data_IF_999404457778
#
_entry.id   IF_999404457778
#
_cell.length_a   1.000
_cell.length_b   1.000
_cell.length_c   1.000
_cell.angle_alpha   90.00
_cell.angle_beta   90.00
_cell.angle_gamma   90.00
#
_symmetry.space_group_name_H-M   'P 1'
#
loop_
_entity.id
_entity.type
_entity.pdbx_description
1 polymer ?
#
# COMPACT_ATOMS: atom_id res chain seq x y z
N UNK A 1 72.75 -2.28 -17.33
CA UNK A 1 72.31 -2.45 -15.37
C UNK A 1 71.25 -1.04 -15.62
N UNK A 2 70.14 -1.51 -14.50
CA UNK A 2 69.33 -0.99 -14.26
C UNK A 2 70.21 0.37 -13.00
N UNK A 3 69.90 1.79 -13.00
CA UNK A 3 70.82 2.10 -11.81
C UNK A 3 69.62 2.46 -10.83
N UNK A 4 69.91 1.46 -9.68
CA UNK A 4 68.64 1.62 -8.41
C UNK A 4 68.95 2.99 -7.73
N UNK A 5 67.91 3.70 -7.46
CA UNK A 5 67.97 5.29 -7.06
C UNK A 5 67.70 4.96 -5.72
N UNK A 6 68.42 5.15 -4.67
CA UNK A 6 68.67 4.77 -3.17
C UNK A 6 68.24 6.34 -3.25
N UNK A 7 66.69 6.18 -2.46
CA UNK A 7 65.87 7.54 -2.04
C UNK A 7 66.81 7.54 -0.41
N UNK A 8 67.14 8.81 -0.20
CA UNK A 8 67.65 9.11 1.24
C UNK A 8 67.29 9.15 2.56
N UNK A 9 67.44 8.70 3.45
CA UNK A 9 66.04 8.40 4.29
C UNK A 9 65.40 10.55 4.52
N UNK A 10 66.48 11.52 4.72
CA UNK A 10 65.78 13.08 4.46
C UNK A 10 65.06 13.23 3.43
N UNK A 11 65.03 12.19 2.20
CA UNK A 11 63.72 12.42 1.39
C UNK A 11 62.39 11.71 1.60
N UNK A 12 62.82 10.54 2.44
CA UNK A 12 61.71 9.96 3.41
C UNK A 12 61.13 10.77 4.22
N UNK A 13 61.81 11.33 5.12
CA UNK A 13 61.10 12.30 5.92
C UNK A 13 60.87 13.37 5.71
N UNK A 14 60.91 14.10 4.62
CA UNK A 14 60.90 15.29 3.80
C UNK A 14 59.09 14.89 3.38
N UNK A 15 59.06 13.79 2.67
CA UNK A 15 57.87 12.96 1.93
C UNK A 15 56.44 12.95 3.25
N UNK A 16 57.34 12.06 4.10
CA UNK A 16 55.88 12.25 5.31
C UNK A 16 56.12 13.64 6.07
N UNK A 17 56.73 14.36 6.09
CA UNK A 17 56.51 15.54 6.54
C UNK A 17 55.58 16.27 5.85
N UNK A 18 55.50 16.05 4.42
CA UNK A 18 54.94 16.92 3.42
C UNK A 18 53.41 15.92 3.53
N UNK A 19 53.13 14.93 3.91
CA UNK A 19 51.91 13.97 3.73
C UNK A 19 51.20 14.61 5.26
N UNK A 20 51.57 14.37 6.32
CA UNK A 20 51.26 14.82 7.20
C UNK A 20 50.77 16.50 7.47
N UNK A 21 51.64 17.72 6.81
CA UNK A 21 51.45 18.66 6.58
C UNK A 21 49.66 18.56 5.34
N UNK A 22 49.66 17.85 4.49
CA UNK A 22 48.67 18.05 3.70
C UNK A 22 47.34 17.53 4.53
N UNK A 23 47.70 16.27 4.80
CA UNK A 23 46.47 15.43 5.85
C UNK A 23 45.99 16.96 6.96
N UNK A 24 46.89 17.58 7.64
CA UNK A 24 47.25 18.82 8.26
C UNK A 24 46.06 19.58 7.96
N UNK A 25 46.37 20.02 6.51
CA UNK A 25 45.85 21.01 5.79
C UNK A 25 44.41 20.96 5.26
N UNK A 26 44.21 19.06 5.08
CA UNK A 26 43.21 18.86 4.58
C UNK A 26 41.83 18.73 5.79
N UNK A 27 42.14 18.33 6.70
CA UNK A 27 41.45 17.77 8.24
C UNK A 27 40.97 19.65 8.50
N UNK A 28 42.04 20.80 8.58
CA UNK A 28 41.85 21.99 8.75
C UNK A 28 40.43 22.55 7.87
N UNK A 29 40.91 22.50 7.01
CA UNK A 29 39.67 22.84 5.90
C UNK A 29 38.61 22.04 6.11
N UNK A 30 38.31 20.95 6.58
CA UNK A 30 37.08 20.42 6.84
C UNK A 30 36.46 21.10 7.99
N UNK A 31 37.32 21.72 9.12
CA UNK A 31 36.96 22.32 10.09
C UNK A 31 37.01 23.31 10.01
N UNK A 32 36.45 24.56 9.15
CA UNK A 32 36.26 25.83 9.00
C UNK A 32 35.24 26.52 10.02
N UNK A 33 35.96 27.15 11.21
CA UNK A 33 35.08 28.37 12.05
C UNK A 33 35.55 29.26 11.39
N UNK A 34 34.16 29.85 11.48
CA UNK A 34 33.98 31.63 11.38
C UNK A 34 33.40 32.44 12.50
N UNK A 35 33.74 33.10 12.65
CA UNK A 35 33.00 34.06 13.84
C UNK A 35 32.26 34.71 13.19
N UNK A 36 30.65 35.04 13.00
CA UNK A 36 29.47 35.62 12.27
C UNK A 36 28.70 36.17 12.92
N UNK A 37 28.26 37.93 12.94
CA UNK A 37 27.47 37.97 13.64
C UNK A 37 26.20 37.73 13.54
N UNK A 38 25.33 37.61 14.81
CA UNK A 38 24.44 36.54 14.86
C UNK A 38 23.43 37.50 13.78
N UNK A 39 23.28 38.79 13.45
CA UNK A 39 22.49 39.09 13.00
C UNK A 39 22.51 38.59 10.83
N UNK A 40 23.56 38.28 10.45
CA UNK A 40 23.91 37.74 9.57
C UNK A 40 23.18 36.46 9.80
N UNK A 41 22.87 35.54 10.40
CA UNK A 41 22.63 34.63 10.63
C UNK A 41 20.87 34.39 10.58
N UNK A 42 20.28 33.61 9.47
CA UNK A 42 19.14 33.32 9.13
C UNK A 42 18.84 31.76 9.42
N UNK A 43 17.59 31.94 10.49
CA UNK A 43 16.71 30.62 10.86
C UNK A 43 16.95 30.09 9.47
N UNK A 44 16.81 28.25 9.90
CA UNK A 44 16.20 27.34 8.19
C UNK A 44 14.62 27.17 9.24
N UNK A 45 13.72 27.74 7.68
CA UNK A 45 12.24 27.85 7.92
C UNK A 45 12.14 26.16 7.98
N UNK A 46 13.00 25.39 7.24
CA UNK A 46 12.28 23.88 7.32
C UNK A 46 12.68 22.99 8.72
N UNK A 47 13.35 23.99 10.07
CA UNK A 47 13.23 23.39 11.18
C UNK A 47 11.71 23.58 11.93
N UNK A 48 11.24 22.38 12.48
CA UNK A 48 9.92 22.05 12.60
C UNK A 48 10.31 21.66 13.91
N UNK A 49 11.25 21.68 14.85
CA UNK A 49 11.66 21.28 15.83
C UNK A 49 11.60 21.99 17.33
N UNK A 50 10.76 21.80 18.32
CA UNK A 50 10.51 22.48 19.38
C UNK A 50 11.72 22.31 19.97
N UNK A 51 11.85 23.71 20.91
CA UNK A 51 12.82 24.66 21.31
C UNK A 51 12.45 24.67 22.86
N UNK A 52 12.81 23.80 23.55
CA UNK A 52 12.66 24.10 25.29
C UNK A 52 13.94 24.70 26.05
N UNK A 53 14.04 25.26 26.85
CA UNK A 53 14.76 25.32 28.07
C UNK A 53 15.86 26.81 27.51
N UNK A 54 15.22 27.66 26.49
CA UNK A 54 16.38 28.73 26.11
C UNK A 54 16.77 29.70 27.52
N UNK A 55 16.01 29.83 28.39
CA UNK A 55 16.67 31.12 29.61
C UNK A 55 17.37 30.02 30.10
N UNK A 56 17.27 29.37 30.56
CA UNK A 56 18.14 28.37 31.43
C UNK A 56 19.78 28.71 30.55
N UNK A 57 19.63 28.20 29.23
CA UNK A 57 20.99 27.71 28.53
C UNK A 57 21.25 29.19 28.13
N UNK A 58 20.70 30.61 28.35
CA UNK A 58 20.97 31.89 28.01
C UNK A 58 22.00 32.10 29.35
N UNK A 59 21.28 31.64 30.60
CA UNK A 59 22.51 32.41 31.77
C UNK A 59 23.54 31.08 31.62
N UNK A 60 23.59 29.87 30.82
CA UNK A 60 24.52 28.96 31.04
C UNK A 60 25.53 29.74 30.11
N UNK A 61 25.30 30.24 29.30
CA UNK A 61 25.96 30.92 28.27
C UNK A 61 26.90 32.27 28.49
N UNK A 62 25.79 32.59 29.66
CA UNK A 62 26.24 33.75 29.82
C UNK A 62 27.44 33.87 30.96
N UNK A 63 27.55 32.42 31.74
CA UNK A 63 28.32 32.16 33.22
C UNK A 63 29.52 31.82 32.79
N UNK A 64 28.99 30.41 31.62
CA UNK A 64 30.28 29.58 30.85
C UNK A 64 31.22 30.36 30.07
N UNK A 65 30.17 30.90 28.81
CA UNK A 65 30.06 31.05 27.86
C UNK A 65 29.97 29.82 26.92
N UNK A 66 30.08 29.73 25.20
CA UNK A 66 29.51 28.79 24.30
C UNK A 66 30.49 27.65 24.23
N UNK A 67 30.14 26.74 24.65
CA UNK A 67 30.89 25.56 24.43
C UNK A 67 31.09 25.03 22.85
N UNK A 68 30.01 24.94 22.39
CA UNK A 68 30.10 24.35 21.22
C UNK A 68 29.32 25.12 20.56
N UNK A 69 30.18 25.68 19.04
CA UNK A 69 29.93 26.26 17.86
C UNK A 69 28.50 26.10 16.98
N UNK A 70 27.79 26.79 16.66
CA UNK A 70 26.74 26.45 15.61
C UNK A 70 27.09 25.95 14.33
N UNK A 71 26.42 25.47 13.48
CA UNK A 71 26.22 25.00 12.82
C UNK A 71 25.61 25.93 11.44
N UNK A 72 26.38 26.53 10.01
CA UNK A 72 26.11 27.63 9.40
C UNK A 72 26.30 27.10 7.44
N UNK A 73 25.54 27.30 7.09
CA UNK A 73 25.65 27.40 4.88
C UNK A 73 25.74 28.74 4.65
N UNK A 74 26.33 29.00 3.83
CA UNK A 74 26.66 30.73 2.94
C UNK A 74 25.22 30.42 1.86
N UNK A 75 24.46 31.50 1.82
CA UNK A 75 23.36 32.00 0.99
C UNK A 75 24.05 32.54 -0.02
N UNK A 76 22.95 32.86 -1.36
CA UNK A 76 23.42 33.67 -1.88
C UNK A 76 23.71 34.99 -2.11
N UNK A 77 22.66 35.71 -0.62
CA UNK A 77 22.51 36.65 -0.20
C UNK A 77 23.66 37.18 0.43
N UNK A 78 24.65 36.50 0.52
CA UNK A 78 25.82 36.96 1.53
C UNK A 78 25.70 36.99 2.95
N UNK A 79 24.37 35.62 3.42
CA UNK A 79 24.24 35.64 4.34
C UNK A 79 24.14 34.39 4.99
N UNK A 80 24.39 33.63 6.28
CA UNK A 80 23.93 32.12 6.30
C UNK A 80 22.92 31.55 7.04
N UNK A 81 22.79 30.55 6.63
CA UNK A 81 21.59 29.75 7.07
C UNK A 81 21.98 28.59 8.17
N UNK A 82 21.12 28.48 9.68
CA UNK A 82 21.42 28.09 10.33
C UNK A 82 20.82 26.57 10.18
N UNK A 83 21.77 25.33 10.24
CA UNK A 83 21.76 23.88 9.79
C UNK A 83 21.79 23.47 11.45
N UNK A 84 22.41 24.01 12.19
CA UNK A 84 22.22 23.43 13.92
C UNK A 84 22.49 23.92 15.13
N UNK A 85 22.23 23.98 16.13
CA UNK A 85 22.37 24.89 17.30
C UNK A 85 21.28 26.14 17.36
N UNK A 86 19.90 25.74 17.13
CA UNK A 86 18.53 26.34 17.35
C UNK A 86 18.45 26.80 19.01
N UNK A 87 18.69 26.32 19.42
CA UNK A 87 18.89 26.21 21.15
C UNK A 87 19.96 27.57 21.39
N UNK A 88 20.83 26.86 20.75
CA UNK A 88 21.96 28.05 21.29
C UNK A 88 21.96 29.40 20.62
N UNK A 89 21.57 29.41 19.37
CA UNK A 89 21.09 30.73 18.78
C UNK A 89 20.46 31.43 18.89
N UNK A 90 19.19 31.25 19.77
CA UNK A 90 18.30 31.32 20.29
C UNK A 90 18.66 32.31 21.68
N UNK A 91 19.12 31.45 22.53
CA UNK A 91 19.88 31.89 23.77
C UNK A 91 20.65 33.44 23.19
N UNK A 92 21.78 32.74 21.94
CA UNK A 92 22.47 34.12 21.87
C UNK A 92 21.64 35.12 21.70
N UNK A 93 20.77 35.02 20.82
CA UNK A 93 20.07 36.14 20.26
C UNK A 93 19.41 36.79 21.18
N UNK A 94 18.40 36.02 22.42
CA UNK A 94 18.16 36.92 23.68
C UNK A 94 19.33 37.42 24.37
N UNK A 95 20.31 37.24 24.70
CA UNK A 95 21.40 37.37 25.15
C UNK A 95 21.70 38.58 24.54
N UNK A 96 22.09 38.75 23.51
CA UNK A 96 22.28 40.46 22.67
C UNK A 96 21.72 41.43 22.61
N UNK A 97 20.04 41.00 22.45
CA UNK A 97 18.78 41.39 22.60
C UNK A 97 18.82 42.24 23.92
N UNK A 98 18.86 41.10 24.98
CA UNK A 98 19.39 42.19 26.20
C UNK A 98 20.55 43.36 26.76
N UNK A 99 21.68 43.48 25.95
CA UNK A 99 22.59 44.77 25.48
C UNK A 99 23.77 43.59 25.49
N UNK A 100 23.81 42.21 25.94
CA UNK A 100 25.26 41.52 26.54
C UNK A 100 25.94 41.54 24.87
N UNK A 101 26.40 42.65 24.33
CA UNK A 101 27.16 42.89 23.18
C UNK A 101 28.25 41.47 22.72
N UNK A 102 28.86 41.31 23.78
CA UNK A 102 29.76 40.69 23.43
C UNK A 102 29.83 38.69 23.01
N UNK A 103 28.14 38.53 23.05
CA UNK A 103 27.80 37.39 22.13
C UNK A 103 26.95 38.05 20.67
N UNK A 104 27.31 39.15 20.04
CA UNK A 104 26.83 39.26 18.67
C UNK A 104 28.06 38.54 17.68
N UNK A 105 29.08 38.41 18.42
CA UNK A 105 29.86 37.68 17.03
C UNK A 105 30.40 35.59 17.75
N UNK A 106 29.56 35.13 16.69
CA UNK A 106 29.13 33.50 17.19
C UNK A 106 29.97 33.06 16.17
N UNK A 107 30.71 32.01 17.26
CA UNK A 107 31.50 30.79 16.37
C UNK A 107 30.70 29.89 15.59
N UNK A 108 31.13 30.10 14.56
CA UNK A 108 30.33 29.22 13.41
C UNK A 108 31.30 28.15 12.88
N UNK A 109 30.69 27.22 12.76
CA UNK A 109 31.17 25.98 11.28
C UNK A 109 30.42 26.12 9.90
N UNK A 110 31.13 27.00 9.25
CA UNK A 110 30.66 27.09 7.84
C UNK A 110 31.01 25.23 7.25
N UNK A 111 29.88 25.05 6.55
CA UNK A 111 29.19 23.88 5.27
C UNK A 111 29.16 24.29 4.31
N UNK A 112 29.15 23.58 3.24
CA UNK A 112 29.14 23.58 2.03
C UNK A 112 28.11 22.92 1.83
N UNK A 113 26.55 22.79 1.51
CA UNK A 113 24.90 21.99 1.76
C UNK A 113 24.37 22.93 0.31
N UNK A 114 23.70 22.10 -0.15
CA UNK A 114 22.31 22.53 -1.08
C UNK A 114 20.98 22.60 0.08
N UNK A 115 19.99 23.00 -0.59
CA UNK A 115 18.58 22.66 0.18
C UNK A 115 18.20 21.47 0.45
N UNK A 116 18.70 20.61 -0.10
CA UNK A 116 18.36 18.94 -0.39
C UNK A 116 19.41 18.62 1.00
N UNK A 117 20.32 19.02 1.10
CA UNK A 117 21.28 18.34 1.85
C UNK A 117 21.70 19.20 3.38
N UNK A 118 21.25 20.45 3.50
CA UNK A 118 20.84 21.12 4.41
C UNK A 118 19.93 20.36 5.37
N UNK A 119 18.74 20.30 4.39
CA UNK A 119 17.57 19.35 5.13
C UNK A 119 18.15 17.94 6.06
N UNK A 120 18.89 17.65 5.18
CA UNK A 120 19.38 16.15 5.42
C UNK A 120 20.31 15.99 6.75
N UNK A 121 21.29 17.37 6.61
CA UNK A 121 22.12 17.55 8.29
C UNK A 121 21.17 17.97 8.86
N UNK A 122 20.68 18.86 8.95
CA UNK A 122 19.53 19.21 9.80
C UNK A 122 18.46 17.41 10.82
N UNK A 123 18.19 16.96 9.81
CA UNK A 123 17.30 16.14 10.36
C UNK A 123 18.31 15.03 10.96
N UNK A 124 19.63 14.59 10.95
CA UNK A 124 20.93 14.03 11.00
C UNK A 124 20.93 14.61 12.28
N UNK A 125 20.95 15.49 12.55
CA UNK A 125 21.94 16.13 13.62
C UNK A 125 20.87 16.29 14.99
N UNK A 126 19.46 16.49 14.85
CA UNK A 126 18.49 16.29 15.56
C UNK A 126 18.32 14.68 15.94
N UNK A 127 18.15 13.77 14.98
CA UNK A 127 18.57 12.58 15.99
C UNK A 127 19.75 11.99 16.88
N UNK A 128 20.68 12.76 16.18
CA UNK A 128 22.06 12.41 16.96
C UNK A 128 21.94 13.15 18.15
N UNK A 129 20.89 13.80 18.91
CA UNK A 129 21.06 14.84 20.19
C UNK A 129 19.97 14.60 21.34
N UNK A 130 19.21 13.99 20.24
CA UNK A 130 17.61 13.99 21.38
C UNK A 130 17.16 12.41 20.80
N UNK A 131 16.42 11.80 21.96
CA UNK A 131 15.37 10.66 21.59
C UNK A 131 14.01 10.73 20.57
N UNK A 132 14.24 10.82 19.13
CA UNK A 132 12.92 10.59 18.82
C UNK A 132 11.89 9.90 19.22
N UNK A 133 10.39 10.48 19.22
CA UNK A 133 9.21 9.80 19.29
C UNK A 133 9.39 8.77 18.16
N UNK A 134 8.16 7.91 18.62
CA UNK A 134 8.15 7.19 17.10
C UNK A 134 7.08 7.68 16.23
N UNK A 135 6.86 8.66 16.32
CA UNK A 135 5.91 9.60 15.36
C UNK A 135 6.95 10.19 14.30
N UNK A 136 7.93 11.33 15.40
CA UNK A 136 8.97 11.65 14.94
C UNK A 136 9.85 10.81 13.99
N UNK A 137 9.95 9.28 14.38
CA UNK A 137 10.74 8.38 13.39
C UNK A 137 9.97 8.44 11.94
N UNK A 138 8.99 7.93 11.92
CA UNK A 138 7.76 7.69 11.11
C UNK A 138 7.99 8.89 10.16
N UNK A 139 7.70 10.13 10.68
CA UNK A 139 8.11 11.68 9.45
C UNK A 139 9.27 11.67 9.24
N UNK A 140 10.58 11.64 9.96
CA UNK A 140 11.66 11.67 8.94
C UNK A 140 11.99 10.79 8.35
N UNK A 141 11.59 9.33 8.50
CA UNK A 141 11.74 7.99 7.46
C UNK A 141 10.70 8.62 6.20
N UNK A 142 10.01 9.25 6.03
CA UNK A 142 9.16 9.79 4.95
C UNK A 142 9.92 10.77 4.45
N UNK A 143 10.45 11.54 4.86
CA UNK A 143 10.82 12.90 4.57
C UNK A 143 12.18 12.56 4.25
N UNK A 144 13.24 11.49 4.61
CA UNK A 144 14.53 11.48 4.57
C UNK A 144 14.36 10.25 2.94
N UNK A 145 13.00 9.93 2.82
CA UNK A 145 13.22 8.85 1.40
C UNK A 145 13.15 9.81 0.56
N UNK A 146 12.60 10.99 0.50
CA UNK A 146 11.74 11.89 -0.24
C UNK A 146 12.63 13.09 -0.55
N UNK A 147 13.82 12.90 0.26
CA UNK A 147 14.82 13.82 -0.05
C UNK A 147 16.20 13.04 -1.06
N UNK A 148 16.42 11.88 -0.49
CA UNK A 148 17.09 10.84 -1.06
C UNK A 148 16.74 10.88 -2.58
N UNK A 149 15.35 10.49 -2.44
CA UNK A 149 15.16 10.05 -4.01
C UNK A 149 15.18 11.37 -5.00
N UNK A 150 14.89 12.47 -4.57
CA UNK A 150 14.84 14.06 -5.03
C UNK A 150 16.38 13.89 -5.48
N UNK A 151 17.47 13.45 -5.02
CA UNK A 151 18.73 13.82 -4.59
C UNK A 151 19.31 12.97 -6.14
N UNK A 152 19.02 11.58 -5.99
CA UNK A 152 19.10 10.61 -6.38
C UNK A 152 18.01 11.21 -8.16
N UNK A 153 17.11 11.25 -8.44
CA UNK A 153 16.67 12.31 -9.41
C UNK A 153 17.55 13.47 -9.89
N UNK A 154 17.98 14.10 -9.37
CA UNK A 154 18.99 15.57 -9.99
C UNK A 154 20.33 14.68 -10.41
N UNK A 155 20.57 13.46 -10.35
CA UNK A 155 21.65 12.91 -10.29
C UNK A 155 23.01 13.34 -9.20
N UNK A 156 22.44 13.27 -8.43
CA UNK A 156 23.55 13.18 -7.13
C UNK A 156 23.86 11.77 -6.94
N UNK A 157 25.01 11.77 -6.29
CA UNK A 157 25.58 10.55 -5.58
C UNK A 157 25.06 10.16 -4.17
N UNK A 158 24.20 9.53 -4.86
CA UNK A 158 23.23 8.67 -3.55
C UNK A 158 24.04 7.52 -2.70
N UNK A 159 25.02 7.11 -1.60
CA UNK A 159 26.30 5.92 -1.51
C UNK A 159 25.29 4.88 -0.89
N UNK A 160 24.71 3.72 -1.90
CA UNK A 160 24.00 2.73 -1.56
C UNK A 160 22.53 2.81 -2.03
N UNK A 161 21.78 2.02 -0.77
CA UNK A 161 20.50 1.64 -0.38
C UNK A 161 20.02 2.89 0.45
N UNK A 162 18.80 3.25 -0.70
CA UNK A 162 18.27 4.69 0.40
C UNK A 162 17.97 3.85 2.08
N UNK A 163 17.10 2.97 2.41
CA UNK A 163 17.12 1.98 3.16
C UNK A 163 17.90 2.08 4.66
N UNK A 164 19.08 1.64 3.78
CA UNK A 164 20.57 1.75 4.91
C UNK A 164 20.99 3.13 5.23
N UNK A 165 20.75 3.89 4.34
CA UNK A 165 21.96 5.37 4.59
C UNK A 165 20.50 6.08 5.49
N UNK A 166 18.62 5.86 5.54
CA UNK A 166 17.72 6.69 6.27
C UNK A 166 18.20 5.62 7.76
N UNK A 167 18.58 4.43 7.55
CA UNK A 167 18.95 3.83 8.93
C UNK A 167 20.32 3.96 9.96
N UNK A 168 21.03 4.43 9.30
CA UNK A 168 22.29 4.92 9.25
C UNK A 168 22.22 6.50 10.18
N UNK A 169 21.19 7.65 9.18
CA UNK A 169 20.86 8.83 9.58
C UNK A 169 20.15 8.82 10.38
N UNK A 170 19.67 7.69 11.52
CA UNK A 170 18.32 8.08 12.31
C UNK A 170 18.54 7.04 13.54
N UNK A 171 20.07 6.30 13.14
CA UNK A 171 20.36 5.43 13.80
C UNK A 171 18.82 4.13 14.38
N UNK A 172 18.30 3.59 13.23
CA UNK A 172 17.72 2.52 13.14
C UNK A 172 18.25 1.36 12.43
N UNK A 173 17.29 0.04 12.81
CA UNK A 173 17.80 -0.84 12.12
C UNK A 173 17.26 -0.91 10.41
N UNK A 174 17.25 -1.41 9.37
CA UNK A 174 17.44 -1.43 8.42
C UNK A 174 15.55 -2.10 8.08
N UNK A 175 15.02 -2.77 9.08
CA UNK A 175 14.00 -3.65 9.50
C UNK A 175 12.99 -2.25 10.23
N UNK A 176 13.51 -1.29 11.00
CA UNK A 176 12.38 0.04 11.47
C UNK A 176 12.02 0.42 10.59
N UNK A 177 13.55 0.63 9.42
CA UNK A 177 12.43 2.01 8.57
C UNK A 177 11.79 1.28 7.36
N UNK A 178 11.91 -0.46 6.98
CA UNK A 178 11.11 -0.85 6.62
C UNK A 178 9.82 -1.30 7.08
N UNK A 179 9.39 -0.90 8.27
CA UNK A 179 8.39 -0.61 9.12
C UNK A 179 8.08 0.74 8.91
N UNK A 180 8.22 1.50 8.75
CA UNK A 180 8.05 3.18 9.01
C UNK A 180 7.32 3.34 7.20
N UNK A 181 8.17 3.02 6.67
CA UNK A 181 8.08 3.42 5.11
C UNK A 181 6.86 2.43 4.22
N UNK A 182 6.11 1.11 4.78
CA UNK A 182 4.91 0.57 5.32
C UNK A 182 3.99 1.43 5.62
N UNK A 183 3.90 1.72 6.99
CA UNK A 183 3.05 2.52 7.53
C UNK A 183 2.92 3.87 6.58
N UNK A 184 4.26 4.47 6.13
CA UNK A 184 4.11 5.79 5.29
C UNK A 184 3.00 5.24 4.15
N UNK A 185 3.23 4.35 3.39
CA UNK A 185 3.16 4.05 1.79
C UNK A 185 1.38 3.73 2.07
N UNK A 186 1.42 2.63 3.54
CA UNK A 186 0.23 1.51 2.73
C UNK A 186 -0.88 2.33 3.57
N UNK A 187 -0.60 2.64 4.87
CA UNK A 187 -1.80 2.85 6.17
C UNK A 187 -2.73 3.69 5.90
N UNK A 188 -4.01 3.66 5.28
CA UNK A 188 -5.00 4.97 5.51
C UNK A 188 -5.37 5.73 6.54
N UNK A 189 -5.69 7.13 5.86
CA UNK A 189 -5.55 8.39 6.70
C UNK A 189 -6.09 8.51 8.58
N UNK A 190 -6.89 7.90 7.96
CA UNK A 190 -7.97 7.55 9.16
C UNK A 190 -7.32 6.62 10.55
N UNK A 191 -6.49 5.67 9.84
CA UNK A 191 -5.54 4.93 10.80
C UNK A 191 -4.23 5.59 11.70
N UNK A 192 -3.90 6.51 10.42
CA UNK A 192 -2.62 7.38 10.86
C UNK A 192 -3.12 8.60 11.99
N UNK A 193 -3.77 9.03 11.69
CA UNK A 193 -4.77 9.89 13.18
C UNK A 193 -5.04 9.49 13.90
N UNK A 194 -5.38 8.02 13.87
CA UNK A 194 -5.07 7.46 15.36
C UNK A 194 -3.94 6.77 16.03
N UNK A 195 -3.12 6.80 15.14
CA UNK A 195 -1.70 7.00 15.25
C UNK A 195 -0.98 8.10 15.86
N UNK A 196 -1.49 9.03 15.22
CA UNK A 196 -0.68 10.04 15.75
C UNK A 196 -1.26 10.78 17.20
N UNK A 197 -2.55 10.60 17.30
CA UNK A 197 -3.04 10.73 18.47
C UNK A 197 -2.74 9.36 19.70
N UNK A 198 -1.83 8.66 19.19
CA UNK A 198 -1.04 7.45 20.56
C UNK A 198 -2.16 6.42 20.71
N UNK A 199 -3.13 6.36 20.16
CA UNK A 199 -4.44 5.50 20.06
C UNK A 199 -3.93 3.91 19.70
N UNK A 200 -2.83 4.10 18.72
CA UNK A 200 -2.34 2.88 17.42
C UNK A 200 -1.09 2.65 17.80
N UNK A 201 -0.28 1.88 18.10
CA UNK A 201 1.13 1.09 18.18
C UNK A 201 1.83 1.09 16.80
N UNK A 202 2.75 1.49 16.65
CA UNK A 202 3.73 1.41 15.44
C UNK A 202 3.66 0.02 15.18
N UNK A 203 3.77 -0.58 16.00
CA UNK A 203 3.29 -2.50 15.54
C UNK A 203 2.21 -2.81 14.95
N UNK A 204 0.98 -1.94 15.58
CA UNK A 204 -0.31 -2.66 15.11
C UNK A 204 -0.51 -1.70 13.70
N UNK A 205 -0.08 -0.78 13.61
CA UNK A 205 0.24 0.10 12.52
C UNK A 205 0.86 -0.45 10.79
N UNK A 206 2.11 -1.49 11.77
CA UNK A 206 2.75 -2.35 10.55
C UNK A 206 1.83 -2.90 9.98
N UNK A 207 0.81 -3.83 11.05
CA UNK A 207 0.73 -5.06 10.36
C UNK A 207 -0.70 -4.78 10.10
N UNK A 208 -1.42 -3.31 9.95
CA UNK A 208 -2.65 -3.13 9.46
C UNK A 208 -2.01 -2.50 8.06
N UNK A 209 -0.87 -2.09 8.33
CA UNK A 209 -0.60 -1.81 6.88
C UNK A 209 -0.01 -2.81 5.58
N UNK A 210 -0.30 -3.86 6.05
CA UNK A 210 0.04 -4.95 4.93
C UNK A 210 -1.16 -5.66 4.82
N UNK A 211 -2.60 -5.12 4.96
CA UNK A 211 -4.12 -5.24 4.84
C UNK A 211 -4.01 -4.73 3.54
N UNK A 212 -4.81 -5.16 2.56
CA UNK A 212 -5.94 -4.57 1.84
C UNK A 212 -6.84 -2.95 2.39
N UNK A 213 -7.19 -1.73 1.70
CA UNK A 213 -7.48 -0.79 1.98
C UNK A 213 -9.15 -0.98 2.81
N UNK A 214 -9.60 -1.98 2.09
CA UNK A 214 -11.42 -2.71 2.46
C UNK A 214 -10.70 -3.22 4.06
N UNK A 215 -10.10 -4.20 4.33
CA UNK A 215 -9.65 -4.79 5.39
C UNK A 215 -9.07 -3.50 6.42
N UNK A 216 -8.63 -2.72 6.25
CA UNK A 216 -8.15 -1.54 7.13
C UNK A 216 -9.43 -0.67 7.61
N UNK A 217 -10.12 -0.07 6.47
CA UNK A 217 -11.71 -0.02 7.57
C UNK A 217 -12.36 -0.82 8.10
N UNK A 218 -12.43 -2.37 8.01
CA UNK A 218 -12.82 -3.18 8.94
C UNK A 218 -12.56 -2.57 10.05
N UNK A 219 -10.53 -2.79 10.36
CA UNK A 219 -10.43 -2.33 11.62
C UNK A 219 -10.54 -1.03 12.09
N UNK A 220 -10.12 -0.02 11.48
CA UNK A 220 -10.92 1.62 11.84
C UNK A 220 -12.18 1.21 12.46
N UNK A 221 -12.74 0.98 11.81
CA UNK A 221 -14.65 0.61 12.44
C UNK A 221 -14.68 -0.42 13.90
N UNK A 222 -13.95 -1.46 13.96
CA UNK A 222 -13.36 -1.79 15.23
C UNK A 222 -12.71 -1.03 16.12
N UNK A 223 -11.77 -0.24 16.03
CA UNK A 223 -10.66 1.19 16.78
C UNK A 223 -11.82 2.19 17.20
N UNK A 224 -12.54 2.28 15.77
CA UNK A 224 -13.49 3.50 16.65
C UNK A 224 -14.69 2.91 17.95
N UNK A 225 -14.90 1.73 17.69
CA UNK A 225 -15.25 1.18 19.23
C UNK A 225 -14.81 0.82 19.97
N UNK A 226 -13.46 1.24 20.19
CA UNK A 226 -12.31 0.45 21.35
C UNK A 226 -11.63 1.39 21.61
N UNK A 227 -11.37 2.20 22.70
CA UNK A 227 -10.02 2.57 23.24
C UNK A 227 -8.78 2.20 22.25
N UNK A 228 -8.11 1.01 22.73
CA UNK A 228 -7.31 0.69 22.47
C UNK A 228 -7.32 -1.23 21.97
N UNK A 229 -6.18 -1.73 20.75
CA UNK A 229 -5.89 -2.54 20.51
C UNK A 229 -4.69 -3.12 20.91
N UNK A 230 -4.52 -4.56 21.23
CA UNK A 230 -3.23 -5.27 21.94
C UNK A 230 -2.93 -5.73 20.38
N UNK A 231 -0.98 -6.02 20.31
CA UNK A 231 -0.50 -6.51 19.15
C UNK A 231 -1.10 -8.15 18.81
N UNK A 232 -0.96 -8.86 19.74
CA UNK A 232 -1.76 -10.06 19.62
C UNK A 232 -3.23 -9.95 18.80
N UNK A 233 -4.16 -9.00 19.43
CA UNK A 233 -5.74 -8.97 18.67
C UNK A 233 -5.30 -9.03 17.51
N UNK A 234 -4.52 -7.87 16.99
CA UNK A 234 -3.84 -6.70 16.04
C UNK A 234 -3.43 -8.00 14.53
N UNK A 235 -3.06 -8.86 15.53
CA UNK A 235 -2.13 -10.20 14.64
C UNK A 235 -3.33 -11.14 14.18
N UNK A 236 -3.75 -11.74 15.43
CA UNK A 236 -5.06 -12.77 14.97
C UNK A 236 -6.17 -11.72 13.91
N UNK A 237 -6.40 -10.52 14.09
CA UNK A 237 -7.44 -9.78 13.23
C UNK A 237 -6.83 -10.08 11.55
N UNK A 238 -5.78 -9.82 11.75
CA UNK A 238 -4.82 -10.21 9.89
C UNK A 238 -4.96 -11.48 9.34
N UNK A 239 -4.47 -12.25 10.78
CA UNK A 239 -4.37 -13.95 10.06
C UNK A 239 -5.94 -13.91 9.88
N UNK A 240 -7.10 -13.67 10.16
CA UNK A 240 -8.50 -13.53 10.05
C UNK A 240 -8.92 -12.99 8.78
N UNK A 241 -8.84 -11.49 8.50
CA UNK A 241 -8.83 -10.98 7.26
C UNK A 241 -8.53 -11.64 6.25
N UNK A 242 -7.49 -12.06 6.57
CA UNK A 242 -6.43 -12.71 5.58
C UNK A 242 -6.83 -13.91 5.10
N UNK A 243 -7.29 -14.76 5.50
CA UNK A 243 -7.96 -16.12 5.84
C UNK A 243 -9.52 -16.16 5.17
N UNK A 244 -10.34 -15.06 5.36
CA UNK A 244 -11.75 -14.33 4.60
C UNK A 244 -11.46 -13.83 3.05
N UNK A 245 -10.21 -13.04 2.62
CA UNK A 245 -9.82 -12.48 1.50
C UNK A 245 -9.98 -13.74 0.40
N UNK A 246 -8.47 -14.74 1.06
CA UNK A 246 -8.18 -16.23 0.47
C UNK A 246 -9.70 -17.01 -0.11
N UNK A 247 -10.53 -17.10 0.98
CA UNK A 247 -11.68 -18.23 1.04
C UNK A 247 -12.57 -17.20 0.25
N UNK A 248 -13.09 -16.17 -0.19
CA UNK A 248 -13.45 -15.08 -0.98
C UNK A 248 -12.72 -15.15 -2.58
N UNK A 249 -11.54 -15.49 -2.64
CA UNK A 249 -10.79 -15.46 -4.01
C UNK A 249 -10.98 -16.50 -4.21
N UNK A 250 -11.57 -17.70 -3.59
CA UNK A 250 -11.38 -19.07 -3.78
C UNK A 250 -12.75 -19.41 -4.04
N UNK A 251 -14.06 -18.83 -3.45
CA UNK A 251 -15.02 -18.84 -4.01
C UNK A 251 -15.58 -18.32 -5.28
N UNK A 252 -15.11 -16.94 -5.27
CA UNK A 252 -15.55 -16.48 -6.57
C UNK A 252 -14.10 -17.11 -8.40
N UNK A 253 -13.31 -18.26 -7.56
CA UNK A 253 -12.69 -19.07 -8.67
C UNK A 253 -13.65 -20.04 -8.98
N UNK A 254 -14.38 -20.72 -7.96
CA UNK A 254 -15.44 -21.88 -8.40
C UNK A 254 -16.54 -21.44 -9.45
N UNK A 255 -17.39 -20.46 -8.57
CA UNK A 255 -18.14 -19.45 -9.56
C UNK A 255 -17.82 -19.50 -10.70
N UNK A 256 -16.63 -18.89 -11.46
CA UNK A 256 -16.33 -18.71 -12.56
C UNK A 256 -16.19 -20.03 -13.09
N UNK A 257 -15.35 -21.16 -12.69
CA UNK A 257 -15.26 -22.13 -13.29
C UNK A 257 -16.82 -23.10 -13.49
N UNK A 258 -17.81 -22.42 -12.61
CA UNK A 258 -19.06 -23.41 -12.58
C UNK A 258 -19.47 -22.50 -13.80
N UNK A 259 -19.62 -21.57 -14.40
CA UNK A 259 -20.27 -20.56 -15.10
C UNK A 259 -19.55 -20.99 -16.60
N UNK A 260 -18.07 -21.15 -16.43
CA UNK A 260 -17.39 -21.75 -17.77
C UNK A 260 -17.76 -22.84 -17.96
N UNK A 261 -18.06 -24.21 -17.40
CA UNK A 261 -18.79 -25.03 -17.64
C UNK A 261 -19.94 -25.16 -18.30
N UNK A 262 -21.29 -24.19 -17.37
CA UNK A 262 -22.44 -23.84 -18.23
C UNK A 262 -22.02 -23.53 -19.95
N UNK A 263 -21.42 -22.56 -20.22
CA UNK A 263 -21.18 -21.89 -21.22
C UNK A 263 -20.88 -22.79 -21.96
N UNK A 264 -19.65 -24.00 -22.09
CA UNK A 264 -19.50 -25.19 -22.28
C UNK A 264 -20.15 -26.27 -23.02
N UNK A 265 -21.30 -26.52 -22.24
CA UNK A 265 -22.37 -27.18 -22.64
C UNK A 265 -23.54 -26.78 -23.20
N UNK A 266 -23.74 -25.06 -23.65
CA UNK A 266 -24.11 -24.41 -24.40
C UNK A 266 -23.80 -24.14 -25.74
N UNK A 267 -22.43 -24.41 -26.02
CA UNK A 267 -21.47 -24.51 -27.35
C UNK A 267 -21.34 -25.97 -27.78
N UNK A 268 -21.85 -26.70 -26.80
CA UNK A 268 -21.71 -28.16 -26.71
C UNK A 268 -23.05 -28.24 -27.85
N UNK A 269 -24.42 -28.09 -27.42
CA UNK A 269 -25.71 -28.72 -27.86
C UNK A 269 -25.30 -27.62 -29.02
N UNK A 270 -24.97 -26.52 -29.04
CA UNK A 270 -25.43 -25.91 -30.70
C UNK A 270 -24.38 -26.06 -32.02
N UNK A 271 -23.33 -26.89 -30.85
CA UNK A 271 -22.34 -27.67 -32.22
C UNK A 271 -22.98 -29.36 -32.47
N UNK A 272 -23.15 -29.62 -31.71
CA UNK A 272 -24.55 -30.90 -32.12
C UNK A 272 -25.50 -30.64 -33.01
N UNK A 273 -26.49 -29.81 -32.80
CA UNK A 273 -27.64 -29.22 -33.46
C UNK A 273 -26.97 -28.05 -35.17
N UNK A 274 -25.96 -28.02 -34.72
CA UNK A 274 -25.13 -27.98 -36.79
C UNK A 274 -24.77 -29.12 -36.99
N UNK A 275 -24.15 -30.19 -36.55
CA UNK A 275 -23.71 -31.20 -37.13
C UNK A 275 -24.92 -32.17 -37.90
N UNK A 276 -26.24 -31.60 -36.40
CA UNK A 276 -27.31 -32.56 -37.32
C UNK A 276 -28.10 -32.04 -38.29
N UNK A 277 -27.86 -31.15 -38.79
CA UNK A 277 -28.44 -29.94 -40.15
C UNK A 277 -27.57 -30.32 -40.40
N UNK A 278 -26.31 -30.07 -40.42
CA UNK A 278 -25.38 -30.64 -41.90
C UNK A 278 -25.90 -32.23 -42.50
N UNK A 279 -25.82 -33.24 -41.10
CA UNK A 279 -26.07 -34.45 -41.63
C UNK A 279 -27.82 -34.72 -42.26
N UNK A 280 -28.23 -33.79 -41.55
CA UNK A 280 -30.50 -33.53 -42.41
C UNK A 280 -29.67 -32.99 -44.24
N UNK A 281 -28.99 -31.82 -44.56
CA UNK A 281 -28.51 -31.68 -45.72
C UNK A 281 -27.79 -32.63 -46.92
N UNK A 282 -26.73 -33.16 -45.86
CA UNK A 282 -26.33 -34.54 -46.63
C UNK A 282 -27.05 -35.65 -47.01
N UNK A 283 -28.03 -35.57 -46.01
CA UNK A 283 -29.08 -37.18 -46.20
C UNK A 283 -30.02 -36.18 -47.63
N UNK A 284 -30.57 -35.14 -46.84
CA UNK A 284 -31.57 -35.16 -48.74
C UNK A 284 -31.19 -34.59 -49.95
N UNK A 285 -29.48 -34.31 -49.93
CA UNK A 285 -28.87 -34.26 -51.12
C UNK A 285 -28.82 -35.89 -51.79
N UNK A 286 -28.26 -36.53 -50.55
CA UNK A 286 -28.24 -37.97 -50.97
C UNK A 286 -30.12 -38.70 -51.13
N UNK A 287 -31.13 -38.06 -50.97
CA UNK A 287 -32.24 -38.68 -51.33
C UNK A 287 -32.63 -38.19 -52.75
N UNK A 288 -32.39 -38.98 -53.24
CA UNK A 288 -32.80 -39.63 -54.79
C UNK A 288 -34.24 -39.24 -55.53
N UNK A 289 -35.12 -39.17 -54.24
CA UNK A 289 -36.53 -38.62 -54.23
C UNK A 289 -37.23 -37.74 -55.13
N UNK A 290 -36.65 -36.36 -54.81
CA UNK A 290 -37.02 -35.69 -55.47
C UNK A 290 -36.11 -35.14 -57.21
N UNK A 291 -35.10 -36.01 -57.53
CA UNK A 291 -34.53 -35.90 -58.66
C UNK A 291 -35.36 -37.25 -59.26
N UNK A 292 -35.50 -38.10 -58.84
CA UNK A 292 -36.66 -39.15 -59.66
C UNK A 292 -37.85 -38.73 -59.77
N UNK A 293 -38.66 -38.03 -58.98
CA UNK A 293 -39.94 -37.70 -59.38
C UNK A 293 -40.16 -36.28 -60.34
N UNK A 294 -39.46 -35.61 -60.43
CA UNK A 294 -39.35 -34.62 -61.24
C UNK A 294 -38.61 -35.22 -62.60
N UNK A 295 -37.62 -36.21 -62.72
CA UNK A 295 -37.37 -36.33 -63.91
C UNK A 295 -38.21 -37.90 -64.60
N UNK A 296 -38.78 -38.12 -63.97
CA UNK A 296 -39.83 -38.91 -64.24
C UNK A 296 -41.42 -38.13 -64.53
N UNK A 297 -41.51 -36.94 -64.25
CA UNK A 297 -42.34 -36.29 -64.79
C UNK A 297 -41.52 -35.34 -66.28
N UNK A 298 -40.49 -35.27 -66.13
CA UNK A 298 -39.62 -34.66 -67.59
C UNK A 298 -40.32 -35.31 -68.53
N UNK A 299 -39.55 -36.80 -68.29
CA UNK A 299 -40.02 -38.05 -69.28
C UNK A 299 -41.12 -38.08 -69.87
N UNK A 300 -42.43 -38.00 -68.54
CA UNK A 300 -43.82 -37.85 -69.20
C UNK A 300 -44.29 -36.92 -69.82
N UNK A 301 -43.18 -35.36 -69.53
CA UNK A 301 -43.52 -33.83 -70.25
C UNK A 301 -42.85 -34.44 -71.50
N UNK A 302 -41.55 -34.68 -71.83
CA UNK A 302 -40.76 -35.32 -72.75
C UNK A 302 -41.38 -36.50 -73.91
N UNK A 303 -42.06 -37.15 -73.75
CA UNK A 303 -42.87 -38.04 -74.54
C UNK A 303 -43.84 -37.35 -75.39
N UNK A 304 -44.07 -35.91 -74.97
CA UNK A 304 -45.07 -35.30 -75.96
C UNK A 304 -44.00 -34.36 -77.01
N UNK A 305 -42.81 -33.94 -76.69
CA UNK A 305 -42.77 -33.04 -77.73
C UNK A 305 -40.94 -33.86 -78.95
N UNK A 306 -41.27 -34.56 -79.67
CA UNK A 306 -40.35 -35.07 -80.42
C UNK A 306 -39.29 -33.92 -80.39
N UNK A 307 -37.90 -34.66 -80.31
CA UNK A 307 -36.58 -33.87 -81.10
C UNK A 307 -36.23 -32.51 -80.12
N UNK A 308 -35.56 -33.35 -79.23
CA UNK A 308 -34.06 -33.06 -78.41
C UNK A 308 -33.22 -33.96 -78.46
N UNK A 309 -32.00 -33.89 -78.90
CA UNK A 309 -30.75 -35.17 -78.78
C UNK A 309 -30.72 -35.37 -76.96
N UNK A 310 -29.85 -36.75 -77.11
CA UNK A 310 -29.75 -37.45 -75.58
C UNK A 310 -28.70 -36.47 -74.93
N UNK A 311 -28.07 -35.88 -75.75
CA UNK A 311 -27.23 -35.16 -75.30
C UNK A 311 -27.52 -33.65 -74.58
N UNK A 312 -28.62 -33.29 -75.26
CA UNK A 312 -29.48 -32.20 -75.09
C UNK A 312 -29.70 -32.30 -73.42
N UNK A 313 -30.85 -33.43 -73.42
CA UNK A 313 -31.35 -33.67 -72.02
C UNK A 313 -30.24 -34.13 -71.37
N UNK A 314 -29.12 -34.97 -71.24
CA UNK A 314 -28.14 -34.75 -70.32
C UNK A 314 -27.67 -33.43 -70.03
N UNK A 315 -27.31 -32.76 -70.56
CA UNK A 315 -26.45 -31.24 -70.66
C UNK A 315 -27.41 -30.47 -69.68
N UNK A 316 -29.09 -30.54 -69.85
CA UNK A 316 -30.50 -30.36 -68.98
C UNK A 316 -30.61 -31.02 -67.30
N UNK A 317 -30.63 -31.82 -67.37
CA UNK A 317 -30.04 -33.10 -66.33
C UNK A 317 -29.18 -32.27 -65.27
N UNK A 318 -28.00 -32.16 -65.97
CA UNK A 318 -26.42 -31.34 -65.20
C UNK A 318 -26.93 -30.06 -64.61
N UNK A 319 -27.64 -29.45 -65.68
CA UNK A 319 -27.87 -27.93 -65.35
C UNK A 319 -29.08 -27.94 -64.14
N UNK A 320 -30.00 -28.97 -64.44
CA UNK A 320 -30.89 -28.77 -62.99
C UNK A 320 -30.45 -29.75 -61.53
N UNK A 321 -29.51 -30.31 -61.89
CA UNK A 321 -29.05 -30.73 -60.61
C UNK A 321 -27.63 -29.75 -60.22
N UNK A 322 -27.09 -28.91 -60.70
CA UNK A 322 -26.41 -27.95 -60.36
C UNK A 322 -27.07 -26.63 -60.02
N UNK A 323 -28.10 -26.34 -60.77
CA UNK A 323 -29.23 -25.74 -60.10
C UNK A 323 -29.73 -25.51 -58.14
N UNK A 324 -29.93 -27.51 -58.53
CA UNK A 324 -31.01 -27.54 -57.26
C UNK A 324 -29.95 -27.80 -56.15
N UNK A 325 -28.27 -28.02 -56.66
CA UNK A 325 -27.45 -27.77 -55.55
C UNK A 325 -27.05 -26.42 -55.01
N UNK A 326 -27.48 -25.79 -55.70
CA UNK A 326 -27.47 -24.30 -56.20
C UNK A 326 -27.96 -23.74 -55.01
N UNK A 327 -29.13 -24.30 -54.98
CA UNK A 327 -30.36 -23.43 -54.21
C UNK A 327 -30.79 -24.52 -52.71
N UNK A 328 -30.15 -25.91 -53.04
CA UNK A 328 -29.87 -26.09 -51.43
C UNK A 328 -28.88 -25.73 -51.21
N UNK A 329 -27.82 -25.81 -51.85
CA UNK A 329 -26.49 -24.65 -51.08
C UNK A 329 -27.04 -23.79 -50.27
N UNK A 330 -27.37 -22.55 -50.88
CA UNK A 330 -27.87 -20.93 -50.44
C UNK A 330 -28.97 -21.36 -48.99
N UNK A 331 -29.97 -22.08 -49.54
CA UNK A 331 -30.98 -22.41 -48.28
C UNK A 331 -30.15 -22.61 -46.75
N UNK A 332 -29.23 -23.97 -47.10
CA UNK A 332 -28.88 -24.18 -45.82
C UNK A 332 -27.59 -23.07 -45.55
N UNK A 333 -27.09 -22.67 -46.31
CA UNK A 333 -25.93 -21.61 -45.78
C UNK A 333 -26.67 -20.20 -45.42
N UNK A 334 -28.52 -20.30 -45.34
CA UNK A 334 -28.98 -19.00 -45.19
C UNK A 334 -29.14 -19.52 -43.45
N UNK A 335 -29.96 -21.05 -43.41
CA UNK A 335 -30.25 -21.60 -42.39
C UNK A 335 -28.97 -21.55 -41.26
N UNK A 336 -27.77 -22.23 -42.03
CA UNK A 336 -26.54 -21.91 -40.98
C UNK A 336 -25.96 -20.89 -40.48
N UNK A 337 -26.37 -20.02 -41.55
CA UNK A 337 -26.22 -18.41 -41.04
C UNK A 337 -26.44 -17.95 -40.42
N UNK A 338 -28.25 -18.31 -40.14
CA UNK A 338 -29.18 -17.66 -39.00
C UNK A 338 -28.78 -18.44 -37.86
N UNK A 339 -28.82 -19.90 -37.58
CA UNK A 339 -28.40 -20.23 -36.46
C UNK A 339 -26.48 -19.53 -35.95
N UNK A 340 -25.61 -19.31 -37.00
CA UNK A 340 -24.82 -18.95 -36.31
C UNK A 340 -24.64 -17.46 -35.92
N UNK A 341 -25.80 -16.87 -37.03
CA UNK A 341 -26.18 -15.47 -36.25
C UNK A 341 -27.09 -15.69 -34.63
N UNK A 342 -28.29 -16.55 -34.24
CA UNK A 342 -28.22 -16.66 -33.20
C UNK A 342 -27.23 -16.73 -32.21
N UNK A 343 -26.51 -17.91 -32.27
CA UNK A 343 -25.02 -18.02 -31.97
C UNK A 343 -24.26 -17.08 -31.63
N UNK A 344 -24.18 -15.82 -32.44
CA UNK A 344 -23.44 -14.83 -32.57
C UNK A 344 -24.40 -13.54 -31.38
N UNK A 345 -26.10 -14.05 -31.42
CA UNK A 345 -27.06 -12.92 -30.47
C UNK A 345 -26.62 -13.39 -28.96
N UNK A 346 -26.13 -14.82 -28.82
CA UNK A 346 -26.43 -16.00 -27.34
C UNK A 346 -24.61 -14.51 -27.09
N UNK A 347 -23.89 -13.75 -27.62
CA UNK A 347 -22.86 -12.95 -27.77
C UNK A 347 -23.76 -12.10 -26.56
N UNK A 348 -24.69 -11.78 -26.59
CA UNK A 348 -25.60 -10.82 -25.66
C UNK A 348 -25.53 -11.46 -24.34
N UNK A 349 -26.09 -12.50 -24.35
CA UNK A 349 -26.20 -13.46 -23.05
C UNK A 349 -25.22 -13.41 -22.48
N UNK A 350 -23.76 -13.77 -23.62
CA UNK A 350 -22.57 -14.25 -22.96
C UNK A 350 -21.47 -12.77 -22.42
N UNK A 351 -21.91 -11.59 -22.98
CA UNK A 351 -21.49 -10.76 -22.63
C UNK A 351 -22.26 -10.09 -21.21
N UNK A 352 -23.80 -10.28 -20.91
CA UNK A 352 -25.03 -10.32 -20.37
C UNK A 352 -24.49 -11.16 -18.92
N UNK A 353 -23.72 -12.36 -19.00
CA UNK A 353 -23.12 -13.20 -18.18
C UNK A 353 -21.73 -12.65 -17.55
N UNK A 354 -20.94 -12.30 -18.34
CA UNK A 354 -19.94 -11.29 -18.27
C UNK A 354 -19.95 -9.96 -17.52
N UNK A 355 -21.27 -9.25 -17.75
CA UNK A 355 -21.61 -8.10 -16.58
C UNK A 355 -21.94 -8.53 -15.51
N UNK A 356 -22.88 -10.08 -15.42
CA UNK A 356 -23.38 -10.36 -14.26
C UNK A 356 -21.97 -10.86 -13.52
N UNK A 357 -21.40 -11.09 -13.99
CA UNK A 357 -19.77 -11.46 -13.36
C UNK A 357 -19.11 -10.57 -13.10
N UNK A 358 -19.12 -9.63 -13.62
CA UNK A 358 -18.39 -8.13 -12.81
C UNK A 358 -19.10 -7.48 -12.77
N UNK A 359 -20.47 -7.43 -12.13
CA UNK A 359 -21.54 -7.10 -11.34
C UNK A 359 -21.67 -7.60 -10.21
N UNK A 360 -21.22 -9.19 -10.62
CA UNK A 360 -20.96 -10.15 -9.16
C UNK A 360 -19.28 -10.03 -8.40
N UNK A 361 -18.67 -9.91 -9.35
CA UNK A 361 -16.76 -9.34 -8.66
C UNK A 361 -16.84 -8.25 -8.22
N UNK A 362 -17.71 -6.73 -8.79
CA UNK A 362 -17.90 -5.73 -8.14
C UNK A 362 -18.74 -5.66 -6.60
N UNK A 363 -20.20 -6.85 -6.83
CA UNK A 363 -20.99 -6.98 -5.51
C UNK A 363 -20.56 -7.64 -4.73
N UNK A 364 -18.67 -8.82 -4.86
CA UNK A 364 -18.21 -9.28 -4.24
C UNK A 364 -17.42 -8.82 -3.37
N UNK A 365 -16.74 -7.56 -3.74
CA UNK A 365 -16.12 -6.42 -3.37
C UNK A 365 -16.67 -5.84 -2.16
N UNK A 366 -18.73 -5.29 -3.36
CA UNK A 366 -18.99 -5.13 -2.03
C UNK A 366 -19.71 -6.01 -1.31
N UNK A 367 -19.60 -7.72 -1.30
CA UNK A 367 -20.45 -8.08 -0.48
C UNK A 367 -20.42 -8.22 1.30
N UNK A 368 -21.19 -7.47 1.67
CA UNK A 368 -20.97 -7.04 2.94
C UNK A 368 -21.51 -7.80 4.31
N UNK A 369 -21.93 -9.28 3.53
CA UNK A 369 -22.64 -10.58 4.29
C UNK A 369 -21.80 -10.98 4.92
N UNK A 370 -20.49 -11.48 4.47
CA UNK A 370 -19.63 -12.36 5.19
C UNK A 370 -18.46 -10.90 6.33
N UNK A 371 -18.67 -9.83 5.79
CA UNK A 371 -17.91 -8.90 6.47
C UNK A 371 -18.27 -8.08 7.57
N UNK A 372 -19.82 -8.19 7.35
CA UNK A 372 -20.79 -7.78 8.10
C UNK A 372 -20.96 -8.83 9.13
N UNK A 373 -21.09 -10.28 9.45
CA UNK A 373 -21.32 -11.01 9.83
C UNK A 373 -19.97 -11.28 10.97
N UNK A 374 -18.84 -11.54 10.20
CA UNK A 374 -17.51 -11.41 10.83
C UNK A 374 -17.62 -10.04 11.76
N UNK A 375 -17.90 -8.90 11.20
CA UNK A 375 -17.96 -7.22 12.10
C UNK A 375 -18.80 -7.50 13.71
N UNK A 376 -19.82 -8.14 13.16
CA UNK A 376 -21.02 -7.88 14.48
C UNK A 376 -20.74 -9.47 14.88
N UNK A 377 -19.62 -10.13 14.88
CA UNK A 377 -19.25 -11.22 16.12
C UNK A 377 -18.11 -10.90 16.39
N UNK A 378 -17.32 -10.32 15.87
CA UNK A 378 -16.01 -9.46 16.18
C UNK A 378 -16.10 -8.66 17.47
N UNK A 379 -17.59 -7.85 17.19
CA UNK A 379 -18.02 -6.86 17.99
C UNK A 379 -18.50 -7.54 18.98
N UNK A 380 -19.58 -8.46 18.59
CA UNK A 380 -20.04 -8.88 20.14
C UNK A 380 -18.76 -9.99 21.20
N UNK A 381 -17.40 -10.40 20.56
CA UNK A 381 -16.79 -10.95 21.49
C UNK A 381 -15.92 -9.71 21.53
N UNK A 382 -15.19 -8.49 21.21
CA UNK A 382 -15.07 -7.16 21.50
C UNK A 382 -15.55 -6.64 22.56
N UNK A 383 -16.90 -6.44 22.81
CA UNK A 383 -17.65 -5.81 23.85
C UNK A 383 -17.65 -7.17 25.30
N UNK A 384 -17.44 -8.68 25.21
CA UNK A 384 -17.35 -9.32 25.73
C UNK A 384 -15.83 -9.38 26.67
N UNK A 385 -14.84 -8.74 25.66
CA UNK A 385 -13.95 -8.91 26.13
C UNK A 385 -13.59 -7.75 27.11
N UNK A 386 -14.12 -6.43 27.25
CA UNK A 386 -14.34 -5.48 27.66
C UNK A 386 -14.73 -5.67 29.00
N UNK A 387 -16.03 -6.18 28.76
CA UNK A 387 -16.90 -6.57 30.34
C UNK A 387 -15.79 -7.60 31.22
N UNK A 388 -15.18 -8.56 30.64
CA UNK A 388 -14.11 -9.02 31.06
C UNK A 388 -12.95 -8.52 31.55
N UNK A 389 -12.43 -7.60 30.82
CA UNK A 389 -11.62 -6.46 31.43
C UNK A 389 -11.89 -5.84 32.48
N UNK A 390 -13.10 -5.50 32.47
CA UNK A 390 -13.93 -4.67 33.17
C UNK A 390 -13.63 -5.07 34.63
N UNK A 391 -14.09 -6.59 34.70
CA UNK A 391 -14.41 -7.37 36.07
C UNK A 391 -12.78 -7.62 36.95
N UNK A 392 -12.27 -7.50 36.03
CA UNK A 392 -10.93 -8.01 36.40
C UNK A 392 -10.17 -6.66 36.88
N UNK A 393 -10.43 -5.19 36.28
CA UNK A 393 -10.04 -4.16 37.48
C UNK A 393 -10.39 -3.94 38.23
N UNK A 394 -11.84 -4.60 38.33
CA UNK A 394 -12.64 -4.05 39.67
C UNK A 394 -12.57 -5.37 40.82
N UNK A 395 -11.91 -6.17 40.47
CA UNK A 395 -11.24 -7.04 41.20
C UNK A 395 -9.96 -6.83 41.86
N UNK A 396 -9.05 -6.06 40.78
CA UNK A 396 -7.76 -5.50 41.07
C UNK A 396 -7.47 -4.04 42.37
N UNK A 397 -8.72 -3.50 41.66
CA UNK A 397 -9.32 -1.86 42.95
C UNK A 397 -9.57 -2.09 44.47
N UNK A 398 -10.53 -3.68 44.08
CA UNK A 398 -10.91 -4.40 45.53
C UNK A 398 -9.91 -4.71 45.93
N UNK A 399 -9.27 -5.45 45.82
CA UNK A 399 -7.69 -5.79 45.95
C UNK A 399 -7.03 -4.50 46.76
N UNK A 400 -6.47 -3.65 46.00
CA UNK A 400 -5.78 -2.63 46.83
C UNK A 400 -6.90 -1.79 47.88
N UNK A 401 -7.81 -1.37 47.93
CA UNK A 401 -8.66 -1.46 48.95
C UNK A 401 -8.76 -1.92 50.26
N UNK A 402 -8.41 -3.08 50.29
CA UNK A 402 -9.23 -4.18 51.24
C UNK A 402 -6.85 -3.90 51.65
N UNK A 403 -6.36 -4.15 50.82
CA UNK A 403 -4.99 -3.75 51.44
C UNK A 403 -4.43 -2.73 52.27
N UNK A 404 -5.44 -1.79 51.86
CA UNK A 404 -5.35 -0.19 52.09
C UNK A 404 -6.39 0.04 53.26
N UNK A 405 -7.35 -1.05 53.69
CA UNK A 405 -8.30 -0.87 54.67
C UNK A 405 -9.27 0.18 54.46
N UNK A 406 -9.85 0.62 53.58
CA UNK A 406 -10.40 1.32 52.49
C UNK A 406 -11.86 0.52 53.05
N UNK A 407 -12.98 1.68 53.28
CA UNK A 407 -14.31 1.87 53.74
C UNK A 407 -14.55 1.11 52.36
N UNK A 408 -15.16 0.36 52.09
CA UNK A 408 -16.58 0.26 50.97
C UNK A 408 -17.90 0.85 51.40
N UNK A 409 -18.21 1.96 50.69
CA UNK A 409 -19.67 2.24 50.55
C UNK A 409 -20.68 2.10 50.18
N UNK A 410 -21.82 2.51 50.82
CA UNK A 410 -23.01 1.53 50.25
C UNK A 410 -23.62 1.80 48.80
N UNK A 411 -23.31 2.60 47.95
CA UNK A 411 -23.63 3.11 46.74
C UNK A 411 -22.44 2.06 45.64
N UNK A 412 -21.67 1.32 46.45
CA UNK A 412 -20.27 0.37 45.55
C UNK A 412 -21.34 -0.88 45.43
N UNK A 413 -22.36 -1.09 46.49
CA UNK A 413 -23.01 -2.43 46.19
C UNK A 413 -24.28 -2.28 45.72
N UNK A 414 -24.33 -0.83 45.70
CA UNK A 414 -25.89 -0.92 45.00
C UNK A 414 -25.49 -1.42 43.06
N UNK A 415 -24.05 -0.83 43.17
CA UNK A 415 -23.39 -1.18 41.86
C UNK A 415 -22.93 -2.07 41.48
N UNK A 416 -22.83 -3.13 42.29
CA UNK A 416 -21.80 -4.51 42.28
C UNK A 416 -23.43 -5.36 41.99
N UNK A 417 -24.76 -5.05 42.65
CA UNK A 417 -25.92 -5.58 42.14
C UNK A 417 -26.38 -5.72 40.67
N UNK A 418 -26.33 -4.46 40.58
CA UNK A 418 -26.54 -4.12 39.34
C UNK A 418 -25.40 -4.54 37.98
N UNK A 419 -24.38 -4.60 38.20
CA UNK A 419 -23.29 -5.53 37.80
C UNK A 419 -23.80 -7.35 37.93
N UNK A 420 -23.87 -7.69 38.53
CA UNK A 420 -24.87 -9.07 38.87
C UNK A 420 -25.73 -9.19 38.21
N UNK A 421 -26.72 -8.04 37.93
CA UNK A 421 -27.76 -8.32 36.66
C UNK A 421 -27.31 -8.97 35.32
N UNK A 422 -25.98 -7.84 35.05
CA UNK A 422 -25.74 -8.30 33.68
C UNK A 422 -24.92 -9.27 33.87
N UNK A 423 -24.65 -10.22 34.62
CA UNK A 423 -24.27 -11.66 34.71
C UNK A 423 -25.76 -12.83 33.91
N UNK A 424 -26.48 -12.34 34.19
CA UNK A 424 -27.59 -13.35 33.89
C UNK A 424 -27.91 -12.75 32.55
N UNK A 425 -27.77 -11.64 32.16
CA UNK A 425 -28.15 -11.42 30.39
C UNK A 425 -26.60 -12.34 29.79
N UNK A 426 -25.64 -12.12 30.47
CA UNK A 426 -24.55 -12.79 29.78
C UNK A 426 -24.12 -14.65 29.64
N UNK A 427 -25.50 -15.42 30.87
CA UNK A 427 -25.99 -16.37 30.86
C UNK A 427 -27.33 -16.49 29.37
N UNK A 428 -27.91 -16.01 29.74
CA UNK A 428 -28.87 -15.73 28.82
C UNK A 428 -28.47 -16.32 27.18
N UNK A 429 -27.54 -14.86 26.94
CA UNK A 429 -27.16 -15.11 25.68
C UNK A 429 -26.20 -16.40 25.06
N UNK A 430 -25.61 -16.61 26.22
CA UNK A 430 -24.54 -17.91 25.92
C UNK A 430 -25.62 -19.26 25.40
N UNK A 431 -27.01 -18.94 26.12
CA UNK A 431 -27.46 -20.00 26.15
C UNK A 431 -28.58 -20.06 24.92
N UNK A 432 -28.57 -18.88 24.20
CA UNK A 432 -29.43 -18.46 22.73
C UNK A 432 -28.32 -18.72 21.79
N UNK A 433 -27.03 -18.83 21.92
CA UNK A 433 -25.82 -19.01 20.91
C UNK A 433 -25.35 -19.92 20.60
N UNK A 434 -26.03 -21.23 21.76
CA UNK A 434 -25.40 -22.63 21.89
C UNK A 434 -26.97 -23.59 20.91
#
# INVERSE_FOLDING_TARGET
MSKKFSISQGMLNSVSQNVKKANEIEAKNNFNVQYIDIKDIERNKKNFYEIVNVDELAEDIKMNGLNHNLVVRKLDNGKYELISGERRYTALTQLVEQGNEIFALVPCKVIEANDIDSEIILIQANAQTRELTEIEKLEQVKRLTELYKTKKKNGEKVPGKIREIIANDLKLSPTQVGRYERINKNLIPELKEILENGNLTIANASEFSSLSEDNQKVILEIINNKVEISKEEATELKVKLKKLEQEKADELKRLENEKLVEIRKIENEKSVEIRRIENEKDEALRSKKLISDEVLRLKSELDKSENKSEEEIKELENQLREELKKDLDNKYLSEIENIKNEANSNKEEKERYRKELEEMKAKSKENKDKSDEFKENYKLVADLKSVYQGLVSILKQHRKMKDNKIVITDDILEQLDKTMMATSILRTLKDEIK
#
